data_IF_854384465289
#
_entry.id   IF_854384465289
#
_cell.length_a   1.000
_cell.length_b   1.000
_cell.length_c   1.000
_cell.angle_alpha   90.00
_cell.angle_beta   90.00
_cell.angle_gamma   90.00
#
_symmetry.space_group_name_H-M   'P 1'
#
loop_
_entity.id
_entity.type
_entity.pdbx_description
1 polymer ?
#
# COMPACT_ATOMS: atom_id res chain seq x y z
N UNK A 1 8.58 0.89 -15.33
CA UNK A 1 8.17 2.15 -14.44
C UNK A 1 8.58 2.96 -14.36
N UNK A 2 8.03 4.40 -14.41
CA UNK A 2 9.21 5.40 -14.29
C UNK A 2 8.41 6.34 -12.67
N UNK A 3 9.54 6.93 -12.12
CA UNK A 3 8.71 7.76 -11.09
C UNK A 3 7.47 9.05 -11.19
N UNK A 4 7.42 9.30 -12.53
CA UNK A 4 6.29 10.24 -12.89
C UNK A 4 4.87 9.53 -13.40
N UNK A 5 5.21 8.18 -13.80
CA UNK A 5 4.00 7.42 -14.18
C UNK A 5 3.69 6.59 -12.92
N UNK A 6 4.07 6.02 -12.22
CA UNK A 6 4.03 5.42 -10.66
C UNK A 6 2.59 5.54 -10.33
N UNK A 7 2.44 6.77 -9.55
CA UNK A 7 0.97 7.22 -9.52
C UNK A 7 0.04 7.08 -9.86
N UNK A 8 0.37 7.51 -11.73
CA UNK A 8 -0.88 7.19 -12.82
C UNK A 8 -1.04 5.55 -12.37
N UNK A 9 0.01 5.17 -12.82
CA UNK A 9 -0.43 3.70 -12.81
C UNK A 9 -1.23 2.95 -11.63
N UNK A 10 -0.95 3.44 -10.42
CA UNK A 10 -1.36 2.56 -9.04
C UNK A 10 -2.65 3.13 -9.03
N UNK A 11 -2.90 4.62 -9.55
CA UNK A 11 -4.05 4.88 -9.54
C UNK A 11 -5.27 4.44 -10.49
N UNK A 12 -4.81 3.92 -11.35
CA UNK A 12 -5.49 2.96 -12.41
C UNK A 12 -6.03 1.82 -11.86
N UNK A 13 -4.79 1.01 -11.49
CA UNK A 13 -5.27 -0.53 -10.33
C UNK A 13 -6.19 -0.33 -9.60
N UNK A 14 -6.00 0.89 -8.92
CA UNK A 14 -6.94 1.51 -7.49
C UNK A 14 -8.47 1.09 -8.17
N UNK A 15 -8.40 2.01 -9.30
CA UNK A 15 -10.11 2.00 -9.81
C UNK A 15 -10.48 0.89 -10.37
N UNK A 16 -9.66 -0.24 -11.16
CA UNK A 16 -10.12 -1.12 -11.28
C UNK A 16 -10.78 -2.25 -10.24
N UNK A 17 -9.17 -1.97 -9.00
CA UNK A 17 -9.73 -2.96 -7.65
C UNK A 17 -11.27 -2.80 -7.32
N UNK A 18 -11.70 -1.23 -7.15
CA UNK A 18 -13.22 -0.96 -6.34
C UNK A 18 -14.04 -1.20 -7.27
N UNK A 19 -14.02 -1.45 -8.51
CA UNK A 19 -14.95 -1.86 -9.75
C UNK A 19 -14.98 -3.66 -9.18
N UNK A 20 -14.11 -4.44 -9.02
CA UNK A 20 -13.91 -5.68 -9.73
C UNK A 20 -15.12 -6.47 -7.95
N UNK A 21 -15.65 -7.10 -8.53
CA UNK A 21 -16.80 -7.71 -7.74
C UNK A 21 -15.87 -9.58 -7.35
N UNK A 22 -15.08 -10.07 -7.64
CA UNK A 22 -14.20 -11.15 -7.08
C UNK A 22 -12.98 -10.82 -6.59
N UNK A 23 -12.73 -11.06 -4.73
CA UNK A 23 -11.97 -11.60 -4.30
C UNK A 23 -10.22 -11.73 -5.02
N UNK A 24 -10.31 -13.00 -5.99
CA UNK A 24 -9.11 -13.29 -6.40
C UNK A 24 -8.53 -12.49 -7.65
N UNK A 25 -9.30 -11.36 -8.20
CA UNK A 25 -8.78 -10.11 -9.11
C UNK A 25 -8.33 -9.12 -8.39
N UNK A 26 -9.07 -9.19 -7.20
CA UNK A 26 -8.43 -7.81 -6.13
C UNK A 26 -6.96 -8.00 -5.72
N UNK A 27 -7.38 -9.43 -5.21
CA UNK A 27 -5.73 -9.96 -5.11
C UNK A 27 -4.45 -9.60 -5.81
N UNK A 28 -4.73 -9.94 -7.25
CA UNK A 28 -3.64 -9.80 -7.75
C UNK A 28 -3.23 -8.64 -8.34
N UNK A 29 -4.55 -7.73 -8.30
CA UNK A 29 -3.98 -6.27 -8.52
C UNK A 29 -3.52 -5.74 -7.29
N UNK A 30 -3.81 -6.55 -5.57
CA UNK A 30 -2.95 -5.65 -4.66
C UNK A 30 -1.70 -5.89 -4.89
N UNK A 31 -1.23 -7.52 -4.89
CA UNK A 31 -0.14 -7.74 -5.24
C UNK A 31 0.67 -6.99 -6.36
N UNK A 32 -0.01 -6.38 -7.39
CA UNK A 32 0.82 -6.24 -8.05
C UNK A 32 1.08 -4.48 -8.14
N UNK A 33 0.35 -3.99 -7.69
CA UNK A 33 0.62 -2.46 -7.30
C UNK A 33 1.97 -2.39 -5.68
N UNK A 34 1.79 -3.43 -5.14
CA UNK A 34 3.17 -3.36 -4.23
C UNK A 34 4.36 -4.02 -4.87
N UNK A 35 4.31 -4.78 -5.73
CA UNK A 35 5.26 -4.96 -6.30
C UNK A 35 6.07 -4.24 -7.20
N UNK A 36 5.22 -3.43 -7.86
CA UNK A 36 5.55 -1.94 -8.76
C UNK A 36 6.19 -0.87 -7.98
N UNK A 37 5.05 -0.73 -6.35
CA UNK A 37 5.79 0.56 -5.51
C UNK A 37 6.94 -0.11 -4.89
N UNK A 38 7.50 -1.12 -4.42
CA UNK A 38 8.49 -1.68 -4.33
C UNK A 38 10.18 -2.64 -4.91
N UNK A 39 9.91 -1.81 -5.89
CA UNK A 39 10.80 -2.53 -7.03
C UNK A 39 12.05 -1.87 -6.91
N UNK A 40 13.02 -2.54 -6.72
CA UNK A 40 14.66 -2.18 -6.54
C UNK A 40 14.55 -1.35 -5.42
N UNK A 41 14.22 -1.27 -4.25
CA UNK A 41 14.29 -0.98 -2.82
C UNK A 41 13.34 0.36 -2.63
N UNK A 42 12.08 0.84 -3.41
CA UNK A 42 11.64 1.76 -3.93
C UNK A 42 12.07 2.50 -4.67
N UNK A 43 12.71 2.67 -5.83
CA UNK A 43 13.45 3.23 -6.40
C UNK A 43 12.55 4.60 -7.32
N UNK A 44 11.39 4.41 -7.31
CA UNK A 44 10.18 5.21 -8.17
C UNK A 44 9.32 5.91 -6.94
N UNK A 45 9.54 5.34 -5.89
CA UNK A 45 8.83 6.34 -4.78
C UNK A 45 9.61 7.59 -4.29
N UNK A 46 8.81 8.64 -4.61
CA UNK A 46 9.38 10.28 -4.22
C UNK A 46 8.54 10.64 -3.49
N UNK A 47 7.62 10.19 -2.75
CA UNK A 47 6.96 10.31 -1.38
C UNK A 47 6.16 9.10 -0.69
N UNK A 48 7.30 9.20 0.38
CA UNK A 48 6.46 7.57 1.17
C UNK A 48 5.14 8.24 2.25
N UNK A 49 4.59 9.16 2.46
CA UNK A 49 3.32 9.27 2.59
C UNK A 49 2.56 9.26 2.07
N UNK A 50 2.55 8.90 0.77
CA UNK A 50 1.64 8.32 -0.25
C UNK A 50 1.26 7.23 -0.60
N UNK A 51 2.74 6.59 -0.19
CA UNK A 51 2.63 4.99 -0.21
C UNK A 51 1.76 4.42 0.51
N UNK A 52 2.35 4.91 2.17
CA UNK A 52 1.88 4.51 3.23
C UNK A 52 0.43 4.90 3.29
N UNK A 53 -0.41 5.79 2.54
CA UNK A 53 -1.54 5.84 2.37
C UNK A 53 -2.40 4.93 1.61
N UNK A 54 -1.42 4.81 0.40
CA UNK A 54 -1.98 3.10 -0.32
C UNK A 54 -2.34 2.28 0.16
N UNK A 55 -0.98 1.81 0.94
CA UNK A 55 -0.86 0.61 1.82
C UNK A 55 -1.93 0.41 2.76
N UNK A 56 -2.52 1.58 3.45
CA UNK A 56 -3.56 1.88 4.24
C UNK A 56 -5.52 1.73 3.69
N UNK A 57 -5.12 1.94 2.84
CA UNK A 57 -6.55 1.86 1.29
C UNK A 57 -6.62 0.42 1.21
N UNK A 58 -5.46 -0.20 1.00
CA UNK A 58 -5.71 -1.73 0.46
C UNK A 58 -5.98 -2.13 1.76
N UNK A 59 -6.11 -1.84 2.95
CA UNK A 59 -6.23 -2.54 4.11
C UNK A 59 -7.57 -3.11 4.22
N UNK A 60 -8.19 -1.64 3.72
CA UNK A 60 -9.85 -1.55 3.93
C UNK A 60 -10.71 -2.69 3.09
N UNK A 61 -9.68 -3.36 1.96
CA UNK A 61 -10.45 -4.11 0.80
C UNK A 61 -10.96 -5.55 1.73
N UNK A 62 -12.05 -6.00 2.16
CA UNK A 62 -12.91 -7.25 2.82
C UNK A 62 -12.30 -8.23 1.74
N UNK A 63 -12.03 -9.72 3.32
CA UNK A 63 -11.34 -10.47 2.23
C UNK A 63 -9.93 -10.95 1.87
N UNK A 64 -9.45 -9.83 1.60
CA UNK A 64 -7.94 -10.09 1.43
C UNK A 64 -6.98 -11.24 2.33
N UNK A 65 -6.28 -11.79 1.16
CA UNK A 65 -5.43 -12.64 1.91
C UNK A 65 -3.95 -12.02 2.52
N UNK A 66 -3.60 -10.82 2.12
CA UNK A 66 -2.35 -10.08 1.94
C UNK A 66 -2.52 -9.15 3.04
N UNK A 67 -2.86 -8.75 3.82
CA UNK A 67 -2.77 -8.37 4.75
C UNK A 67 -1.00 -8.39 5.58
N UNK A 68 -0.53 -9.93 5.90
CA UNK A 68 0.64 -9.97 5.96
C UNK A 68 1.81 -9.67 4.94
N UNK A 69 0.77 -9.23 3.77
CA UNK A 69 2.45 -8.44 2.77
C UNK A 69 2.06 -6.77 2.51
N UNK A 70 1.45 -6.23 3.58
CA UNK A 70 0.88 -4.65 3.36
C UNK A 70 1.82 -4.74 4.71
N UNK A 71 1.58 -5.59 6.19
CA UNK A 71 2.06 -4.81 7.09
C UNK A 71 3.97 -5.18 6.54
N UNK A 72 3.88 -6.05 6.42
CA UNK A 72 5.74 -5.94 5.96
C UNK A 72 5.97 -5.02 5.31
N UNK A 73 5.26 -4.46 4.49
CA UNK A 73 5.27 -3.26 3.62
C UNK A 73 5.48 -2.19 4.48
N UNK A 74 4.72 -1.70 5.38
CA UNK A 74 4.19 -0.86 5.80
C UNK A 74 5.73 -0.48 7.22
N UNK A 75 6.02 -1.93 8.02
CA UNK A 75 6.93 -2.23 8.59
C UNK A 75 8.50 -1.30 8.24
N UNK A 76 9.00 -2.09 6.82
CA UNK A 76 10.03 -1.88 6.08
C UNK A 76 10.09 -0.16 6.04
N UNK A 77 9.02 0.55 5.37
CA UNK A 77 9.78 1.76 4.93
C UNK A 77 9.40 2.79 6.44
N UNK A 78 8.54 2.50 7.33
CA UNK A 78 8.72 3.04 8.49
C UNK A 78 10.22 2.89 9.36
N UNK A 79 10.84 1.43 9.32
CA UNK A 79 12.19 1.14 9.78
C UNK A 79 13.20 1.63 8.82
N UNK A 80 13.21 2.08 7.65
CA UNK A 80 14.37 2.80 6.80
C UNK A 80 14.36 4.14 6.10
N UNK A 81 12.99 4.47 6.76
CA UNK A 81 12.45 6.38 6.29
C UNK A 81 12.29 6.81 7.86
N UNK A 82 12.98 7.49 8.72
CA UNK A 82 13.00 7.94 9.70
C UNK A 82 11.95 8.90 10.06
N UNK A 83 11.77 10.25 8.63
CA UNK A 83 11.07 10.92 8.57
C UNK A 83 9.62 10.37 8.21
N UNK A 84 9.19 9.54 7.77
CA UNK A 84 7.88 8.98 7.79
C UNK A 84 7.15 8.40 8.83
N UNK A 85 8.03 8.13 10.01
CA UNK A 85 7.66 6.72 10.81
C UNK A 85 6.04 7.64 12.32
N UNK A 86 6.61 9.43 12.31
CA UNK A 86 5.05 9.83 12.90
C UNK A 86 3.59 9.62 11.88
N UNK A 87 3.73 9.70 10.65
CA UNK A 87 2.68 9.48 9.82
C UNK A 87 2.45 8.68 9.63
N UNK A 88 3.75 7.53 9.57
CA UNK A 88 3.30 6.11 9.26
C UNK A 88 2.64 5.54 10.97
N UNK A 89 3.08 6.06 12.23
CA UNK A 89 2.46 5.82 13.43
C UNK A 89 0.99 5.70 13.62
N UNK A 90 0.56 7.38 12.96
CA UNK A 90 -0.69 7.65 12.99
C UNK A 90 -1.89 7.04 12.18
N UNK A 91 -1.25 6.94 11.28
CA UNK A 91 -2.05 6.15 9.50
C UNK A 91 -2.23 4.52 10.66
N UNK A 92 -1.36 3.82 10.98
CA UNK A 92 -1.63 2.41 11.65
C UNK A 92 -2.42 2.66 13.21
N UNK A 93 -2.46 3.44 13.92
CA UNK A 93 -2.70 3.78 15.26
C UNK A 93 -4.47 3.10 15.13
N UNK A 94 -5.61 3.73 14.18
CA UNK A 94 -6.83 2.83 13.93
C UNK A 94 -7.11 1.86 13.89
N UNK A 95 -6.10 0.69 13.70
CA UNK A 95 -5.95 -0.44 13.48
C UNK A 95 -6.29 -1.07 14.79
N UNK A 96 -4.81 -0.30 15.63
CA UNK A 96 -5.00 -1.06 16.55
C UNK A 96 -6.69 -1.08 17.82
N UNK A 97 -6.95 0.42 17.52
CA UNK A 97 -8.45 0.72 18.37
C UNK A 97 -9.61 -0.42 17.94
N UNK A 98 -9.59 -0.92 16.83
CA UNK A 98 -11.00 -1.66 16.21
C UNK A 98 -11.01 -3.06 16.61
N UNK A 99 -9.60 -3.17 17.41
CA UNK A 99 -9.56 -4.34 18.36
C UNK A 99 -9.96 -4.35 19.99
N UNK A 100 -10.44 -3.29 20.50
CA UNK A 100 -10.44 -2.74 21.98
C UNK A 100 -12.08 -2.55 22.02
#
# INVERSE_FOLDING_TARGET
VSKKNLMDIVRKLMIHMDKSEGSHYRDELLSKIIEICSQSDYQHITNFEWYISILVELTRLEGTKHGNLIARQMLDVAVRVESIRPFACNQMSPFLQRYS
#
